data_IF_073332222940
#
_entry.id   IF_073332222940
#
_cell.length_a   1.000
_cell.length_b   1.000
_cell.length_c   1.000
_cell.angle_alpha   90.00
_cell.angle_beta   90.00
_cell.angle_gamma   90.00
#
_symmetry.space_group_name_H-M   'P 1'
#
loop_
_entity.id
_entity.type
_entity.pdbx_description
1 polymer ?
#
# COMPACT_ATOMS: atom_id res chain seq x y z
N UNK A 1 -10.95 -9.33 -9.16
CA UNK A 1 -11.02 -9.34 -7.52
C UNK A 1 -9.29 -8.46 -6.63
N UNK A 2 -8.19 -8.50 -7.69
CA UNK A 2 -7.06 -7.50 -7.25
C UNK A 2 -7.30 -6.13 -7.37
N UNK A 3 -8.25 -5.79 -7.92
CA UNK A 3 -8.40 -4.44 -8.04
C UNK A 3 -9.45 -3.66 -7.06
N UNK A 4 -10.55 -4.68 -6.33
CA UNK A 4 -11.44 -4.28 -5.67
C UNK A 4 -10.51 -4.04 -4.11
N UNK A 5 -9.93 -5.16 -4.38
CA UNK A 5 -8.92 -5.34 -2.66
C UNK A 5 -7.98 -4.46 -2.56
N UNK A 6 -7.18 -4.06 -3.45
CA UNK A 6 -6.26 -3.19 -3.62
C UNK A 6 -6.72 -1.80 -3.66
N UNK A 7 -7.55 -1.79 -4.10
CA UNK A 7 -8.06 -0.17 -3.85
C UNK A 7 -8.41 -0.05 -2.38
N UNK A 8 -9.41 -1.03 -1.76
CA UNK A 8 -9.24 -0.72 -0.17
C UNK A 8 -8.45 -0.38 0.73
N UNK A 9 -7.27 -1.89 0.36
CA UNK A 9 -5.86 -2.01 0.99
C UNK A 9 -5.55 -0.43 0.94
N UNK A 10 -5.04 0.57 -0.02
CA UNK A 10 -4.38 1.39 -0.36
C UNK A 10 -5.16 2.81 0.82
N UNK A 11 -6.62 3.14 0.15
CA UNK A 11 -6.91 3.74 1.23
C UNK A 11 -7.24 3.69 2.27
N UNK A 12 -7.28 2.34 2.87
CA UNK A 12 -7.15 1.95 4.22
C UNK A 12 -5.92 2.26 4.86
N UNK A 13 -5.18 2.57 4.35
CA UNK A 13 -3.74 2.60 4.69
C UNK A 13 -3.18 4.16 4.63
N UNK A 14 -3.68 5.01 3.63
CA UNK A 14 -3.85 6.44 3.43
C UNK A 14 -4.74 6.97 4.78
N UNK A 15 -6.18 6.67 5.26
CA UNK A 15 -7.18 6.92 5.84
C UNK A 15 -7.14 6.92 7.18
N UNK A 16 -6.66 5.34 7.72
CA UNK A 16 -6.40 5.01 8.92
C UNK A 16 -5.10 5.29 9.54
N UNK A 17 -4.02 4.70 8.64
CA UNK A 17 -2.81 4.57 9.33
C UNK A 17 -1.87 5.82 9.31
N UNK A 18 -1.84 6.27 8.26
CA UNK A 18 -1.33 7.51 7.84
C UNK A 18 -1.44 8.52 9.23
N UNK A 19 -2.95 9.14 8.92
CA UNK A 19 -3.24 9.98 10.12
C UNK A 19 -3.27 9.46 11.71
N UNK A 20 -2.98 8.61 11.87
CA UNK A 20 -2.56 8.08 13.19
C UNK A 20 -1.09 7.92 13.36
N UNK A 21 0.10 7.94 12.48
CA UNK A 21 1.10 8.30 12.17
C UNK A 21 1.24 9.64 12.09
N UNK A 22 0.45 9.95 12.05
CA UNK A 22 0.56 11.92 11.72
C UNK A 22 0.35 12.60 12.87
N UNK A 23 -0.08 11.77 13.61
CA UNK A 23 0.31 12.69 15.12
C UNK A 23 1.33 12.40 15.91
N UNK A 24 2.30 11.62 15.69
CA UNK A 24 3.92 11.79 15.99
C UNK A 24 4.81 11.68 15.60
N UNK A 25 5.18 11.79 13.57
CA UNK A 25 5.63 12.44 12.96
C UNK A 25 5.42 12.95 11.93
N UNK A 26 5.74 14.17 10.92
CA UNK A 26 5.63 14.67 10.21
C UNK A 26 5.84 13.49 8.90
N UNK A 27 5.14 13.26 8.24
CA UNK A 27 5.20 12.11 7.28
C UNK A 27 5.70 12.76 5.86
N UNK A 28 6.00 13.90 5.51
CA UNK A 28 7.04 14.74 4.31
C UNK A 28 8.53 14.51 5.16
N UNK A 29 8.80 14.28 6.44
CA UNK A 29 10.06 13.46 6.47
C UNK A 29 10.71 12.47 6.81
N UNK A 30 9.34 11.61 6.44
CA UNK A 30 9.38 9.90 6.43
C UNK A 30 9.81 9.54 5.57
N UNK A 31 10.71 9.09 4.87
CA UNK A 31 11.03 8.57 3.64
C UNK A 31 10.49 7.17 3.02
N UNK A 32 10.39 6.37 3.67
CA UNK A 32 9.64 5.09 3.64
C UNK A 32 8.20 5.32 3.64
N UNK A 33 7.31 6.78 4.15
CA UNK A 33 6.12 7.10 3.83
C UNK A 33 5.75 7.10 2.77
N UNK A 34 6.98 8.37 2.47
CA UNK A 34 6.81 9.03 0.82
C UNK A 34 7.10 7.85 -0.04
N UNK A 35 7.83 7.09 0.04
CA UNK A 35 8.05 6.02 -1.05
C UNK A 35 6.66 5.03 -1.18
N UNK A 36 6.02 5.08 0.00
CA UNK A 36 5.01 3.98 0.03
C UNK A 36 3.74 4.79 -0.56
N UNK A 37 3.12 5.98 -0.71
CA UNK A 37 2.76 6.60 -1.26
C UNK A 37 2.98 6.89 -3.15
N UNK A 38 4.46 7.04 -3.09
CA UNK A 38 4.63 7.17 -4.43
C UNK A 38 4.88 5.79 -5.21
N UNK A 39 4.38 5.03 -4.37
CA UNK A 39 4.36 3.19 -4.98
C UNK A 39 2.93 3.09 -5.02
N UNK A 40 1.83 3.35 -4.31
CA UNK A 40 0.54 3.48 -4.56
C UNK A 40 0.05 3.84 -5.49
N UNK A 41 0.36 5.21 -5.81
CA UNK A 41 0.24 6.15 -7.28
C UNK A 41 0.97 5.02 -8.77
N UNK A 42 2.12 4.77 -8.42
CA UNK A 42 2.49 3.92 -9.69
C UNK A 42 1.77 2.47 -9.88
N UNK A 43 1.20 1.84 -8.62
CA UNK A 43 0.83 0.54 -8.78
C UNK A 43 -1.07 0.97 -9.45
N UNK A 44 -1.65 2.03 -9.15
CA UNK A 44 -2.69 2.47 -9.63
C UNK A 44 -2.93 2.90 -10.88
N UNK A 45 -1.72 3.42 -11.71
CA UNK A 45 -1.59 3.76 -13.14
C UNK A 45 -1.27 2.74 -13.63
N UNK A 46 -0.32 1.35 -12.72
CA UNK A 46 -0.04 0.39 -13.47
C UNK A 46 -1.81 -0.75 -13.85
N UNK A 47 -2.42 -0.52 -12.92
CA UNK A 47 -3.68 -1.33 -13.17
C UNK A 47 -4.74 -0.51 -13.75
N UNK A 48 -4.44 0.71 -13.79
CA UNK A 48 -5.29 1.30 -14.86
C UNK A 48 -5.19 0.81 -16.69
N UNK A 49 -3.83 1.17 -16.43
CA UNK A 49 -3.30 0.94 -17.90
C UNK A 49 -3.82 -0.70 -18.29
N UNK A 50 -3.56 -1.55 -17.62
CA UNK A 50 -3.16 -3.18 -17.42
C UNK A 50 -4.95 -3.42 -18.21
N UNK A 51 -6.20 -2.81 -17.04
CA UNK A 51 -7.69 -2.56 -17.03
C UNK A 51 -7.34 -2.10 -18.70
N UNK A 52 -7.18 -1.37 -19.34
CA UNK A 52 -7.36 -0.72 -20.69
C UNK A 52 -6.97 -1.40 -21.58
N UNK A 53 -5.91 -2.22 -21.37
CA UNK A 53 -5.24 -3.04 -22.38
C UNK A 53 -5.95 -4.03 -22.21
N UNK A 54 -6.28 -4.61 -21.10
CA UNK A 54 -7.62 -5.70 -21.36
C UNK A 54 -8.95 -5.58 -22.35
N UNK A 55 -9.78 -4.29 -21.75
CA UNK A 55 -10.63 -4.27 -22.49
C UNK A 55 -10.68 -4.20 -24.07
N UNK A 56 -9.62 -3.53 -24.29
CA UNK A 56 -9.14 -3.18 -25.79
C UNK A 56 -8.25 -4.39 -26.54
N UNK A 57 -8.36 -5.52 -25.76
CA UNK A 57 -7.95 -6.96 -25.95
C UNK A 57 -5.88 -6.52 -26.47
N UNK A 58 -5.73 -5.71 -25.94
CA UNK A 58 -4.26 -5.40 -26.46
C UNK A 58 -3.03 -5.49 -24.95
N UNK A 59 -3.07 -6.69 -24.61
CA UNK A 59 -3.08 -7.09 -23.28
C UNK A 59 -1.08 -7.46 -23.46
N UNK A 60 -0.43 -6.69 -22.93
CA UNK A 60 0.76 -7.08 -23.52
C UNK A 60 1.70 -7.75 -21.70
N UNK A 61 2.32 -8.97 -22.28
CA UNK A 61 2.97 -9.97 -20.85
C UNK A 61 3.74 -8.81 -19.78
N UNK A 62 4.63 -7.55 -20.47
CA UNK A 62 5.58 -6.73 -20.21
C UNK A 62 4.32 -5.91 -18.73
N UNK A 63 3.47 -5.84 -19.69
CA UNK A 63 2.49 -5.19 -18.55
C UNK A 63 2.15 -5.68 -17.39
N UNK A 64 1.85 -7.14 -17.04
CA UNK A 64 1.63 -8.02 -16.03
C UNK A 64 3.06 -7.85 -15.34
N UNK A 65 4.12 -7.91 -16.05
CA UNK A 65 5.34 -8.60 -14.89
C UNK A 65 5.51 -6.93 -14.59
N UNK A 66 5.26 -5.93 -15.27
CA UNK A 66 5.85 -4.61 -14.32
C UNK A 66 4.68 -4.30 -13.07
N UNK A 67 3.70 -4.69 -13.10
CA UNK A 67 2.82 -4.68 -12.22
C UNK A 67 2.80 -6.11 -10.96
N UNK A 68 3.65 -6.73 -11.74
CA UNK A 68 3.73 -7.82 -10.59
C UNK A 68 5.30 -7.51 -9.66
N UNK A 69 6.18 -6.71 -10.68
CA UNK A 69 7.34 -6.35 -9.86
C UNK A 69 6.89 -4.81 -9.07
N UNK A 70 6.27 -4.31 -9.54
CA UNK A 70 5.47 -3.12 -8.23
C UNK A 70 4.84 -3.35 -6.92
N UNK A 71 4.16 -4.56 -6.91
CA UNK A 71 3.01 -5.54 -6.40
C UNK A 71 4.71 -5.83 -4.85
N UNK A 72 5.16 -6.77 -5.72
CA UNK A 72 6.08 -7.18 -5.14
C UNK A 72 7.32 -6.14 -4.03
N UNK A 73 7.68 -5.24 -4.71
CA UNK A 73 8.56 -4.61 -4.03
C UNK A 73 8.12 -3.27 -3.03
N UNK A 74 6.45 -3.24 -3.16
CA UNK A 74 5.56 -2.71 -2.07
C UNK A 74 5.32 -3.65 -0.85
N UNK A 75 5.31 -4.89 -1.59
CA UNK A 75 4.43 -5.58 -0.47
C UNK A 75 6.18 -5.74 0.59
N UNK A 76 7.18 -5.81 0.00
CA UNK A 76 8.77 -5.59 0.94
C UNK A 76 8.68 -4.43 1.51
N UNK A 77 8.57 -3.50 0.90
CA UNK A 77 8.81 -1.99 1.54
C UNK A 77 8.01 -2.14 3.14
N UNK A 78 6.73 -2.47 2.82
CA UNK A 78 5.88 -2.69 3.81
C UNK A 78 6.31 -3.62 4.86
N UNK A 79 6.72 -4.59 4.79
CA UNK A 79 6.83 -5.35 5.98
C UNK A 79 8.33 -5.14 6.17
N UNK A 80 8.86 -4.83 5.57
CA UNK A 80 10.76 -4.79 5.76
C UNK A 80 10.36 -3.41 6.76
N UNK A 81 10.07 -2.32 6.10
CA UNK A 81 10.09 -0.87 6.77
C UNK A 81 8.97 -0.13 7.49
N UNK A 82 8.10 -0.33 6.50
CA UNK A 82 6.93 0.30 6.90
C UNK A 82 6.19 0.29 8.37
N UNK A 83 5.90 -0.87 8.24
CA UNK A 83 5.19 -1.55 9.46
C UNK A 83 6.05 -1.86 10.45
N UNK A 84 7.30 -2.02 10.13
CA UNK A 84 8.59 -2.48 11.64
C UNK A 84 8.22 -0.93 12.46
N UNK A 85 8.57 0.28 11.78
CA UNK A 85 8.52 1.63 11.67
C UNK A 85 7.58 2.21 12.43
N UNK A 86 6.21 1.80 12.27
CA UNK A 86 4.57 2.22 12.50
C UNK A 86 4.73 1.64 14.30
N UNK A 87 5.23 0.33 14.09
CA UNK A 87 5.04 -0.60 15.71
C UNK A 87 6.24 0.41 16.73
N UNK A 88 6.88 0.72 16.06
CA UNK A 88 8.35 1.31 16.95
C UNK A 88 7.30 2.94 17.45
N UNK A 89 6.62 3.28 17.18
CA UNK A 89 5.93 4.95 16.70
C UNK A 89 4.51 4.75 18.09
N UNK A 90 3.96 4.26 17.29
CA UNK A 90 2.45 3.91 17.87
C UNK A 90 2.66 3.08 19.18
N UNK A 91 1.79 3.91 20.33
CA UNK A 91 1.60 2.83 21.22
C UNK A 91 0.59 1.95 21.68
N UNK A 92 1.02 1.37 22.16
CA UNK A 92 -0.33 -0.18 22.31
C UNK A 92 -1.53 0.09 22.17
N UNK A 93 -2.18 0.77 22.60
CA UNK A 93 -3.36 1.17 22.40
C UNK A 93 -3.75 1.40 21.02
N UNK A 94 -3.35 2.61 20.62
CA UNK A 94 -3.26 2.91 18.96
C UNK A 94 -2.96 1.54 18.16
N UNK A 95 -2.18 0.63 18.22
CA UNK A 95 -1.24 -0.51 17.69
C UNK A 95 -3.02 -1.38 17.73
N UNK A 96 -3.03 -1.89 18.84
CA UNK A 96 -4.73 -2.51 19.57
C UNK A 96 -5.95 -1.95 18.22
N UNK A 97 -6.04 -0.79 18.01
CA UNK A 97 -7.30 -0.70 17.68
C UNK A 97 -6.81 -0.56 15.79
N UNK A 98 -5.96 -0.49 15.67
CA UNK A 98 -5.23 -0.86 13.89
C UNK A 98 -5.43 -1.76 13.39
N UNK A 99 -4.77 -2.82 13.95
CA UNK A 99 -4.40 -3.90 14.49
C UNK A 99 -5.56 -5.07 13.26
N UNK A 100 -6.94 -4.80 14.44
CA UNK A 100 -7.72 -5.92 13.34
C UNK A 100 -7.84 -5.10 12.20
N UNK A 101 -8.15 -3.56 11.88
CA UNK A 101 -8.34 -3.20 10.38
C UNK A 101 -7.12 -3.47 9.26
N UNK A 102 -6.07 -3.68 9.63
CA UNK A 102 -5.06 -4.04 9.11
C UNK A 102 -5.06 -5.49 8.90
N UNK A 103 -5.31 -6.52 9.38
CA UNK A 103 -5.34 -7.89 9.49
C UNK A 103 -6.39 -8.36 8.90
N UNK A 104 -7.58 -7.74 8.13
CA UNK A 104 -8.54 -8.06 7.14
C UNK A 104 -8.03 -7.31 5.45
N UNK A 105 -7.00 -6.56 5.45
CA UNK A 105 -6.47 -6.29 4.54
C UNK A 105 -5.29 -7.19 4.32
N UNK A 106 -4.64 -7.90 5.48
CA UNK A 106 -2.99 -8.86 5.45
C UNK A 106 -3.45 -10.16 6.14
N UNK A 107 -4.40 -10.96 6.00
CA UNK A 107 -4.68 -11.72 6.27
C UNK A 107 -3.47 -12.82 6.16
N UNK A 108 -3.26 -13.21 7.47
CA UNK A 108 -2.27 -14.25 7.38
C UNK A 108 -2.65 -15.53 7.67
#
# INVERSE_FOLDING_TARGET
>A
FWEIAGRTHFREEEDLLLPALARHVRLDQEPAVMRMLADHAQIRAALQDLTAALAANRLDESQVTTLGQLLHDHVRLEEDTIFPRIESILDEQELATLKPLLTTLHPQ
#
